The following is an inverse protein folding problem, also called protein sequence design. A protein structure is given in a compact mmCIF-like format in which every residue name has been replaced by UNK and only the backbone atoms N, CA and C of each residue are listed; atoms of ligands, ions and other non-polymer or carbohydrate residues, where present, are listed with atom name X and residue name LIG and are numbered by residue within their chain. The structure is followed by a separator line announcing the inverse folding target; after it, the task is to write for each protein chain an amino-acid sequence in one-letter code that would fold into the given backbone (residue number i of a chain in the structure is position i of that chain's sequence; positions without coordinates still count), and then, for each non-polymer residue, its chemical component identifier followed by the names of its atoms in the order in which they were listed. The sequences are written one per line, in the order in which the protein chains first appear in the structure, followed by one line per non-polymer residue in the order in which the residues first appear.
data_IF_961320061288
#
_entry.id   IF_961320061288
#
_cell.length_a   1.000
_cell.length_b   1.000
_cell.length_c   1.000
_cell.angle_alpha   90.00
_cell.angle_beta   90.00
_cell.angle_gamma   90.00
#
_symmetry.space_group_name_H-M   'P 1'
#
loop_
_entity.id
_entity.type
_entity.pdbx_description
1 polymer ?
#
# COMPACT_ATOMS: atom_id res chain seq x y z
N UNK A 1 20.82 1.21 -3.59
CA UNK A 1 20.25 1.41 -1.98
C UNK A 1 19.67 0.22 -1.74
N UNK A 2 19.66 -0.27 -0.38
CA UNK A 2 18.50 -1.57 -0.30
C UNK A 2 17.42 -1.47 -0.15
N UNK A 3 16.60 -2.68 -0.12
CA UNK A 3 15.05 -2.12 -0.06
C UNK A 3 14.81 -1.72 1.19
N UNK A 4 15.29 -2.18 2.49
CA UNK A 4 15.07 -1.66 3.55
C UNK A 4 15.58 -0.56 3.94
N UNK A 5 16.74 -0.04 2.86
CA UNK A 5 16.96 1.20 3.51
C UNK A 5 15.57 2.44 2.90
N UNK A 6 15.39 2.01 1.82
CA UNK A 6 14.02 2.42 0.95
C UNK A 6 12.47 2.71 1.86
N UNK A 7 12.30 1.53 1.95
CA UNK A 7 11.02 1.30 3.23
C UNK A 7 11.51 2.51 4.64
N UNK A 8 12.51 2.36 5.11
CA UNK A 8 12.47 3.02 6.37
C UNK A 8 12.72 4.54 5.79
N UNK A 9 13.02 4.44 4.55
CA UNK A 9 13.16 6.41 4.04
C UNK A 9 11.93 6.60 3.83
N UNK A 10 11.00 5.70 3.25
CA UNK A 10 9.71 6.23 2.99
C UNK A 10 8.66 6.29 4.06
N UNK A 11 9.26 5.92 5.09
CA UNK A 11 8.28 6.36 6.59
C UNK A 11 8.09 7.49 6.77
N UNK A 12 9.11 8.78 6.27
CA UNK A 12 9.19 10.13 7.20
C UNK A 12 7.82 10.70 6.04
N UNK A 13 7.28 10.03 5.16
CA UNK A 13 6.53 10.53 4.04
C UNK A 13 5.11 10.25 4.71
N UNK A 14 5.06 9.00 5.35
CA UNK A 14 3.65 8.51 6.16
C UNK A 14 3.33 9.44 7.33
N UNK A 15 2.24 10.11 7.38
CA UNK A 15 1.85 10.48 8.66
C UNK A 15 0.99 9.58 9.75
N UNK A 16 1.57 8.58 10.07
CA UNK A 16 1.20 7.46 10.67
C UNK A 16 0.43 8.12 12.01
N UNK A 17 1.38 8.84 12.55
CA UNK A 17 0.08 9.28 13.94
C UNK A 17 -1.06 9.85 13.49
N UNK A 18 -1.47 10.33 12.09
CA UNK A 18 -2.70 10.88 12.25
C UNK A 18 -3.92 9.91 11.28
N UNK A 19 -3.10 9.36 10.65
CA UNK A 19 -3.58 7.86 10.61
C UNK A 19 -4.46 6.89 11.43
N UNK A 20 -3.35 6.73 12.68
CA UNK A 20 -3.92 5.94 13.93
C UNK A 20 -4.87 6.13 14.39
N UNK A 21 -5.13 8.12 14.40
CA UNK A 21 -6.08 8.55 15.22
C UNK A 21 -7.21 8.42 14.56
N UNK A 22 -7.77 8.20 13.38
CA UNK A 22 -8.78 8.32 12.69
C UNK A 22 -9.06 6.50 13.16
N UNK A 23 -8.57 5.44 12.92
CA UNK A 23 -9.02 4.04 13.57
C UNK A 23 -9.68 3.99 14.58
N UNK A 24 -10.59 3.33 14.38
CA UNK A 24 -11.50 2.84 15.54
C UNK A 24 -11.13 1.88 16.50
N UNK A 25 -10.06 2.32 17.30
CA UNK A 25 -9.20 1.10 18.05
C UNK A 25 -9.54 1.67 19.62
N UNK A 26 -9.48 0.51 20.44
CA UNK A 26 -9.87 0.36 21.82
C UNK A 26 -8.43 -0.14 22.52
N UNK A 27 -8.34 0.19 23.41
CA UNK A 27 -7.12 -0.37 24.67
C UNK A 27 -7.03 -1.87 24.62
N UNK A 28 -8.42 -2.43 24.54
CA UNK A 28 -8.36 -3.78 25.24
C UNK A 28 -8.81 -4.59 23.61
N UNK A 29 -8.65 -4.36 22.29
CA UNK A 29 -8.82 -4.93 20.64
C UNK A 29 -7.27 -5.42 20.16
N UNK A 30 -7.59 -6.35 19.67
CA UNK A 30 -6.54 -7.42 18.78
C UNK A 30 -6.76 -6.85 17.37
N UNK A 31 -5.72 -6.34 16.90
CA UNK A 31 -5.49 -5.68 15.55
C UNK A 31 -4.63 -6.31 14.85
N UNK A 32 -5.17 -6.94 13.51
CA UNK A 32 -4.11 -7.74 12.72
C UNK A 32 -2.93 -6.26 11.74
N UNK A 33 -1.67 -6.38 11.86
CA UNK A 33 -1.51 -5.77 10.38
C UNK A 33 -1.10 -6.23 9.19
N UNK A 34 -1.41 -6.30 8.17
CA UNK A 34 -1.53 -7.01 7.06
C UNK A 34 0.08 -6.33 6.43
N UNK A 35 0.78 -7.31 6.05
CA UNK A 35 1.87 -6.00 5.17
C UNK A 35 2.67 -5.28 5.78
N UNK A 36 3.35 -6.15 6.63
CA UNK A 36 3.80 -4.32 8.04
C UNK A 36 5.23 -4.27 7.77
N UNK A 37 5.80 -5.22 6.94
CA UNK A 37 6.95 -4.45 6.67
C UNK A 37 8.27 -4.45 7.65
N UNK A 38 8.42 -3.09 8.27
CA UNK A 38 9.32 -2.62 8.70
C UNK A 38 8.85 -2.39 10.13
N UNK A 39 7.68 -2.62 10.43
CA UNK A 39 6.05 -2.41 11.69
C UNK A 39 6.31 -1.32 11.99
N UNK A 40 6.66 -0.18 11.30
CA UNK A 40 7.02 1.43 11.63
C UNK A 40 5.49 1.68 12.36
N UNK A 41 4.24 0.80 11.45
CA UNK A 41 3.15 1.47 11.69
C UNK A 41 2.57 0.31 13.43
N UNK A 42 2.68 -0.65 12.94
CA UNK A 42 3.00 -1.84 13.96
C UNK A 42 3.31 -1.48 15.64
N UNK A 43 4.57 -0.71 15.62
CA UNK A 43 5.43 0.26 16.29
C UNK A 43 4.16 0.98 17.46
N UNK A 44 3.78 1.67 16.27
CA UNK A 44 2.61 2.89 16.74
C UNK A 44 1.31 2.13 17.57
N UNK A 45 1.16 1.45 16.81
CA UNK A 45 -0.45 0.37 17.21
C UNK A 45 -0.22 0.04 18.10
N UNK A 46 0.94 -0.32 18.73
CA UNK A 46 0.52 -1.04 20.08
C UNK A 46 0.73 -0.37 21.26
N UNK A 47 1.02 0.62 21.00
CA UNK A 47 1.31 1.95 22.23
C UNK A 47 -0.41 2.05 22.39
N UNK A 48 -1.78 1.55 21.72
CA UNK A 48 -3.11 1.68 21.54
C UNK A 48 -3.91 0.71 21.54
N UNK A 49 -3.37 -0.60 21.62
CA UNK A 49 -4.04 -1.97 21.53
C UNK A 49 -3.65 -2.54 22.32
N UNK A 50 -4.24 -3.74 22.84
CA UNK A 50 -3.91 -4.65 23.53
C UNK A 50 -2.84 -5.79 22.99
N UNK A 51 -2.79 -5.83 21.99
CA UNK A 51 -2.57 -6.91 21.05
C UNK A 51 -2.21 -6.27 19.41
N UNK A 52 -0.94 -6.36 18.89
CA UNK A 52 -0.92 -6.02 17.31
C UNK A 52 -0.46 -7.13 16.71
N UNK A 53 -1.27 -8.08 15.72
CA UNK A 53 -0.87 -9.10 14.74
C UNK A 53 -0.27 -8.76 13.95
N UNK A 54 1.20 -8.40 13.91
CA UNK A 54 2.10 -7.81 12.14
C UNK A 54 2.46 -8.94 11.43
N UNK A 55 2.22 -8.90 10.29
CA UNK A 55 2.16 -10.10 9.37
C UNK A 55 3.13 -9.64 7.87
N UNK A 56 3.62 -10.37 7.68
CA UNK A 56 4.76 -9.91 6.19
C UNK A 56 4.87 -11.28 5.47
N UNK A 57 5.16 -11.51 4.47
CA UNK A 57 6.42 -12.56 3.89
C UNK A 57 7.68 -12.14 3.57
N UNK A 58 8.13 -11.17 4.07
CA UNK A 58 9.78 -10.92 3.99
C UNK A 58 10.29 -10.63 5.13
N UNK A 59 11.08 -12.01 5.28
CA UNK A 59 11.70 -11.94 6.46
C UNK A 59 12.46 -11.08 6.73
N UNK A 60 13.43 -10.64 5.99
CA UNK A 60 14.32 -9.88 6.09
C UNK A 60 13.70 -7.82 6.35
N UNK A 61 12.27 -7.73 6.25
CA UNK A 61 11.55 -6.89 6.44
C UNK A 61 11.51 -6.78 8.43
N UNK A 62 10.84 -8.14 9.01
CA UNK A 62 10.21 -8.71 10.09
C UNK A 62 11.22 -8.85 10.92
N UNK A 63 12.67 -9.17 10.91
CA UNK A 63 14.04 -8.83 11.59
C UNK A 63 13.76 -7.40 11.98
N UNK A 64 13.51 -6.44 11.36
CA UNK A 64 13.54 -5.29 11.98
C UNK A 64 12.78 -5.00 12.91
N UNK A 65 11.47 -5.63 12.59
CA UNK A 65 10.62 -5.43 13.82
C UNK A 65 10.79 -6.18 15.24
N UNK A 66 11.26 -7.30 14.87
CA UNK A 66 11.68 -8.33 16.11
C UNK A 66 12.89 -8.13 17.05
N UNK A 67 14.13 -7.05 16.57
CA UNK A 67 14.60 -6.70 16.83
C UNK A 67 14.15 -5.53 18.15
N UNK A 68 13.26 -5.12 17.37
CA UNK A 68 12.45 -3.80 18.43
C UNK A 68 11.71 -4.15 19.64
N UNK A 69 12.12 -5.74 20.10
CA UNK A 69 11.31 -6.55 21.01
C UNK A 69 10.38 -5.77 21.68
N UNK A 70 9.38 -5.80 21.01
CA UNK A 70 8.06 -4.79 22.04
C UNK A 70 6.93 -5.76 22.06
N UNK A 71 6.85 -6.04 23.41
CA UNK A 71 6.27 -7.35 23.98
C UNK A 71 4.77 -7.51 23.48
N UNK A 72 3.74 -6.64 22.48
CA UNK A 72 2.65 -7.07 22.28
C UNK A 72 2.27 -6.73 21.21
N UNK A 73 3.56 -7.09 20.58
CA UNK A 73 3.30 -7.64 18.80
C UNK A 73 3.52 -9.08 18.67
N UNK A 74 2.76 -9.54 18.19
CA UNK A 74 3.32 -10.97 17.76
C UNK A 74 3.53 -11.04 16.04
N UNK A 75 4.49 -11.52 15.80
CA UNK A 75 5.38 -10.81 14.54
C UNK A 75 4.73 -12.56 13.83
N UNK A 76 4.52 -12.66 12.95
CA UNK A 76 4.40 -13.80 11.55
C UNK A 76 4.39 -13.74 10.25
N UNK A 77 5.49 -14.84 10.36
CA UNK A 77 5.74 -14.71 8.10
C UNK A 77 4.59 -15.74 7.92
N UNK A 78 4.08 -14.64 7.28
CA UNK A 78 2.31 -15.30 6.91
C UNK A 78 2.55 -14.47 5.04
N UNK A 79 1.33 -15.30 4.80
CA UNK A 79 0.49 -14.95 3.60
C UNK A 79 -0.70 -14.04 3.86
N UNK A 80 -0.94 -12.99 3.42
CA UNK A 80 -2.19 -12.04 4.12
C UNK A 80 -3.52 -12.58 3.17
N UNK A 81 -3.02 -13.20 2.01
CA UNK A 81 -4.18 -13.68 1.25
C UNK A 81 -5.08 -14.86 2.15
N UNK A 82 -4.66 -15.01 3.23
CA UNK A 82 -5.27 -16.25 4.02
C UNK A 82 -5.07 -15.95 5.30
N UNK A 83 -6.01 -15.89 6.23
CA UNK A 83 -5.58 -15.38 7.72
C UNK A 83 -6.09 -17.13 8.66
N UNK A 84 -6.10 -17.90 8.08
CA UNK A 84 -6.53 -19.31 9.01
C UNK A 84 -5.55 -19.54 9.85
N UNK A 85 -4.42 -19.04 9.70
CA UNK A 85 -3.70 -19.38 10.97
C UNK A 85 -3.43 -18.31 11.97
N UNK A 86 -4.41 -17.37 12.09
CA UNK A 86 -4.87 -16.29 13.16
C UNK A 86 -5.91 -17.41 13.81
N UNK A 87 -5.73 -18.08 15.41
CA UNK A 87 -6.92 -18.86 15.95
C UNK A 87 -8.25 -18.74 16.36
N UNK A 88 -8.47 -16.85 16.30
CA UNK A 88 -9.62 -16.27 16.78
C UNK A 88 -9.73 -15.13 15.74
N UNK A 89 -11.14 -15.08 16.33
CA UNK A 89 -11.68 -13.61 15.44
C UNK A 89 -10.67 -12.48 16.17
N UNK A 90 -10.77 -11.61 15.64
CA UNK A 90 -10.12 -10.04 15.46
C UNK A 90 -10.89 -8.84 15.47
N UNK A 91 -10.44 -7.59 16.61
CA UNK A 91 -11.33 -6.77 16.56
C UNK A 91 -10.94 -5.68 15.02
N UNK A 92 -9.80 -5.76 14.37
CA UNK A 92 -9.45 -4.73 13.57
C UNK A 92 -8.45 -5.36 12.94
N UNK A 93 -8.67 -4.97 11.06
CA UNK A 93 -7.30 -5.54 10.43
C UNK A 93 -6.91 -3.73 9.61
N UNK A 94 -5.44 -4.04 9.59
CA UNK A 94 -5.16 -2.49 9.21
C UNK A 94 -4.18 -3.10 8.16
N UNK A 95 -4.17 -2.44 6.95
CA UNK A 95 -3.42 -2.79 5.64
C UNK A 95 -3.05 -2.10 5.04
N UNK A 96 -1.20 -1.57 4.16
CA UNK A 96 -1.00 -0.14 3.75
C UNK A 96 -0.10 -0.65 2.41
N UNK A 97 -0.70 -0.54 1.36
CA UNK A 97 0.22 -0.86 0.15
C UNK A 97 0.41 -1.68 -0.56
N UNK A 98 -0.49 -3.13 -0.03
CA UNK A 98 -0.05 -4.55 0.41
C UNK A 98 -0.99 -5.11 -1.15
N UNK A 99 -2.80 -4.96 -0.69
CA UNK A 99 -3.59 -5.34 -1.88
C UNK A 99 -3.60 -5.49 -2.98
N UNK A 100 -2.94 -4.64 -3.37
CA UNK A 100 -2.46 -3.89 -4.69
C UNK A 100 -1.57 -5.02 -5.13
N UNK A 101 -1.18 -6.28 -4.22
CA UNK A 101 -0.49 -7.60 -5.42
C UNK A 101 -1.57 -8.71 -5.43
N UNK A 102 -2.72 -8.48 -5.29
CA UNK A 102 -3.12 -9.77 -5.71
C UNK A 102 -4.28 -9.22 -6.49
N UNK A 103 -4.46 -8.72 -7.79
CA UNK A 103 -5.23 -7.94 -8.40
C UNK A 103 -6.53 -8.80 -8.81
N UNK A 104 -5.99 -10.17 -9.32
CA UNK A 104 -7.25 -11.25 -9.54
C UNK A 104 -7.95 -12.05 -8.56
N UNK A 105 -7.50 -11.95 -7.13
CA UNK A 105 -7.76 -12.56 -5.62
C UNK A 105 -8.14 -11.31 -4.44
N UNK A 106 -8.42 -10.14 -5.48
CA UNK A 106 -8.48 -9.09 -4.27
C UNK A 106 -9.84 -9.32 -3.03
N UNK A 107 -11.06 -9.29 -4.19
CA UNK A 107 -12.29 -9.60 -3.73
C UNK A 107 -12.38 -10.74 -2.79
N UNK A 108 -11.96 -11.95 -3.06
CA UNK A 108 -12.14 -12.96 -2.03
C UNK A 108 -10.56 -12.32 -1.24
N UNK A 109 -9.54 -12.20 -1.08
CA UNK A 109 -8.95 -12.15 -0.07
C UNK A 109 -9.38 -11.08 0.72
N UNK A 110 -10.07 -9.67 0.48
CA UNK A 110 -11.20 -8.63 1.49
C UNK A 110 -12.15 -9.68 1.91
N UNK A 111 -12.96 -10.16 1.39
CA UNK A 111 -13.57 -11.46 2.03
C UNK A 111 -12.84 -12.30 3.08
N UNK A 112 -11.89 -12.76 2.51
CA UNK A 112 -11.14 -13.64 4.22
C UNK A 112 -10.55 -12.86 4.96
N UNK A 113 -10.23 -11.36 5.05
CA UNK A 113 -10.66 -10.73 6.16
C UNK A 113 -11.74 -10.22 7.07
N UNK A 114 -12.76 -10.09 5.61
CA UNK A 114 -13.72 -9.85 6.58
C UNK A 114 -14.79 -10.72 7.48
N UNK A 115 -14.24 -11.77 6.75
CA UNK A 115 -14.75 -13.54 7.87
C UNK A 115 -14.07 -13.56 9.12
N UNK A 116 -12.94 -12.92 9.18
CA UNK A 116 -12.45 -12.61 10.19
C UNK A 116 -12.29 -11.91 11.44
N UNK A 117 -12.95 -10.90 11.09
CA UNK A 117 -13.43 -10.02 11.84
C UNK A 117 -14.70 -10.47 12.67
N UNK A 118 -14.24 -10.20 13.95
CA UNK A 118 -15.55 -9.89 14.73
C UNK A 118 -16.80 -9.27 14.31
N UNK A 119 -17.73 -9.47 15.00
CA UNK A 119 -18.88 -8.42 15.40
C UNK A 119 -18.57 -7.18 15.66
N UNK A 120 -19.16 -5.95 14.89
CA UNK A 120 -18.33 -4.73 15.27
C UNK A 120 -16.88 -4.26 15.00
N UNK A 121 -16.56 -5.32 14.28
CA UNK A 121 -14.83 -5.23 13.55
C UNK A 121 -14.56 -4.01 12.72
N UNK A 122 -13.52 -4.33 12.21
CA UNK A 122 -13.41 -2.61 11.30
C UNK A 122 -11.88 -3.29 10.29
N UNK A 123 -12.22 -2.79 9.14
CA UNK A 123 -10.57 -2.95 8.10
C UNK A 123 -10.55 -1.41 7.85
N UNK A 124 -9.40 -1.21 8.06
CA UNK A 124 -8.54 0.06 7.35
C UNK A 124 -7.82 -0.51 6.46
N UNK A 125 -7.86 0.34 5.05
CA UNK A 125 -6.64 0.23 4.13
C UNK A 125 -6.41 1.49 3.20
N UNK A 126 -5.40 1.40 3.21
CA UNK A 126 -4.47 2.71 2.48
C UNK A 126 -3.97 2.03 1.43
N UNK A 127 -4.70 2.46 -0.09
CA UNK A 127 -3.75 1.84 -0.98
C UNK A 127 -3.75 3.11 -2.44
N UNK A 128 -2.92 2.93 -3.60
CA UNK A 128 -2.32 3.53 -4.62
C UNK A 128 -3.54 3.63 -5.43
N UNK A 129 -3.50 4.62 -6.02
CA UNK A 129 -4.79 5.07 -7.40
C UNK A 129 -3.93 6.02 -8.49
N UNK A 130 -4.04 5.24 -9.51
CA UNK A 130 -3.13 5.91 -10.61
C UNK A 130 -1.97 5.70 -10.61
N UNK A 131 -0.65 5.51 -9.95
CA UNK A 131 0.60 5.49 -9.57
C UNK A 131 1.17 5.87 -10.61
N UNK A 132 1.25 5.27 -12.07
CA UNK A 132 2.42 5.69 -13.20
C UNK A 132 1.45 7.28 -13.95
N UNK A 133 0.07 6.42 -14.32
CA UNK A 133 -0.58 7.35 -15.52
C UNK A 133 -1.33 8.04 -14.35
N UNK A 134 -0.91 8.57 -13.54
CA UNK A 134 -1.38 9.87 -12.20
C UNK A 134 -0.57 10.77 -12.90
N UNK A 135 0.75 10.79 -13.39
CA UNK A 135 1.50 11.76 -13.56
C UNK A 135 1.35 12.43 -15.14
N UNK A 136 1.46 13.63 -15.25
CA UNK A 136 1.01 14.54 -16.62
C UNK A 136 2.12 16.42 -16.93
N UNK A 137 2.26 16.29 -17.73
CA UNK A 137 2.25 15.52 -19.19
C UNK A 137 3.26 14.61 -19.42
N UNK A 138 2.81 13.20 -19.42
CA UNK A 138 3.54 12.68 -20.53
C UNK A 138 3.65 12.31 -21.84
N UNK A 139 4.91 12.19 -22.63
CA UNK A 139 4.42 11.97 -24.28
C UNK A 139 3.37 10.91 -24.34
N UNK A 140 2.61 11.10 -25.30
CA UNK A 140 1.86 10.00 -25.69
C UNK A 140 1.89 8.65 -25.71
N UNK A 141 3.61 8.36 -26.38
CA UNK A 141 4.00 6.95 -26.07
C UNK A 141 3.93 6.41 -25.08
N UNK A 142 4.48 7.22 -24.59
CA UNK A 142 5.09 7.00 -22.96
C UNK A 142 3.53 6.64 -22.12
N UNK A 143 2.51 7.03 -22.35
CA UNK A 143 1.06 7.01 -21.85
C UNK A 143 1.02 5.66 -22.29
N UNK A 144 0.84 5.43 -23.84
CA UNK A 144 0.46 4.24 -24.15
C UNK A 144 1.56 2.50 -23.51
N UNK A 145 2.58 2.78 -23.36
CA UNK A 145 3.18 1.84 -22.89
C UNK A 145 3.17 1.81 -21.99
N UNK A 146 2.70 2.94 -20.89
CA UNK A 146 2.58 2.70 -19.77
C UNK A 146 1.22 2.26 -19.17
N UNK A 147 0.12 2.15 -19.96
CA UNK A 147 -1.20 1.46 -19.88
C UNK A 147 -0.89 0.21 -20.25
N UNK A 148 -0.19 -0.44 -21.12
CA UNK A 148 -0.32 -1.81 -21.65
C UNK A 148 0.95 -2.36 -20.44
N UNK A 149 1.62 -1.61 -20.07
CA UNK A 149 2.17 -2.31 -18.84
C UNK A 149 1.43 -2.55 -17.50
N UNK A 150 0.45 -1.59 -17.20
CA UNK A 150 0.20 -1.76 -15.89
C UNK A 150 -1.75 -2.99 -16.26
N UNK A 151 -2.08 -3.05 -17.49
CA UNK A 151 -2.83 -3.85 -18.13
C UNK A 151 -2.72 -5.29 -17.85
N UNK A 152 -1.13 -5.48 -18.58
CA UNK A 152 -0.38 -6.98 -18.37
C UNK A 152 -0.21 -7.46 -17.14
N UNK A 153 0.60 -6.25 -16.57
CA UNK A 153 0.81 -6.37 -15.18
C UNK A 153 -0.63 -7.18 -14.11
N UNK A 154 -1.35 -6.45 -14.67
CA UNK A 154 -2.90 -6.73 -13.97
C UNK A 154 -3.29 -8.12 -14.67
N UNK A 155 -3.10 -8.55 -15.30
CA UNK A 155 -3.83 -9.67 -15.85
C UNK A 155 -2.89 -11.18 -15.71
N UNK A 156 -1.54 -10.49 -15.65
CA UNK A 156 -0.98 -11.46 -15.02
C UNK A 156 -0.76 -12.25 -14.08
N UNK A 157 -1.56 -10.81 -12.79
CA UNK A 157 -1.42 -11.68 -11.59
C UNK A 157 -0.36 -10.49 -10.38
N UNK A 158 0.21 -9.82 -11.08
CA UNK A 158 1.69 -9.02 -10.45
C UNK A 158 1.67 -7.63 -9.76
N UNK A 159 0.29 -6.82 -10.19
CA UNK A 159 -0.09 -5.40 -9.56
C UNK A 159 -0.98 -4.85 -10.01
N UNK A 160 -2.02 -4.07 -9.37
CA UNK A 160 -3.15 -3.54 -9.46
C UNK A 160 -2.58 -2.00 -9.39
N UNK A 161 -2.28 -1.60 -10.56
CA UNK A 161 -1.97 0.09 -10.33
C UNK A 161 -3.10 0.72 -10.27
N UNK A 162 -4.21 0.39 -10.06
CA UNK A 162 -5.40 1.33 -9.61
C UNK A 162 -6.23 0.51 -8.62
N UNK A 163 -5.33 0.01 -7.58
CA UNK A 163 -5.78 -1.14 -6.39
C UNK A 163 -6.92 0.51 -5.59
N UNK A 164 -6.40 1.16 -4.96
CA UNK A 164 -7.59 2.08 -4.90
C UNK A 164 -8.82 2.29 -4.89
N UNK A 165 -9.50 2.48 -5.66
CA UNK A 165 -10.37 3.07 -6.55
C UNK A 165 -11.35 1.73 -6.03
N UNK A 166 -10.90 0.62 -5.65
CA UNK A 166 -12.00 -0.53 -5.87
C UNK A 166 -12.14 -1.42 -4.64
N UNK A 167 -11.36 -0.49 -3.85
CA UNK A 167 -11.24 -1.47 -1.96
C UNK A 167 -13.14 -0.88 -1.78
N UNK A 168 -13.04 0.67 -1.66
CA UNK A 168 -14.70 0.76 -1.23
C UNK A 168 -15.99 0.12 -1.85
N UNK A 169 -15.78 0.06 -2.99
CA UNK A 169 -17.06 -0.65 -3.25
C UNK A 169 -16.89 -2.12 -3.03
N UNK A 170 -16.06 -2.72 -3.15
CA UNK A 170 -15.61 -4.54 -2.44
C UNK A 170 -16.56 -4.21 -0.93
N UNK A 171 -15.60 -3.70 -0.16
CA UNK A 171 -16.18 -3.90 1.30
C UNK A 171 -17.45 -3.83 1.08
N UNK A 172 -18.22 -2.43 0.57
CA UNK A 172 -19.40 -2.27 0.75
C UNK A 172 -20.00 -3.90 0.17
N UNK A 173 -19.76 -4.12 -1.20
CA UNK A 173 -20.58 -5.12 -1.57
C UNK A 173 -20.67 -6.67 -0.71
N UNK A 174 -19.41 -6.91 0.67
CA UNK A 174 -19.50 -7.43 1.36
C UNK A 174 -20.24 -7.12 2.94
N UNK A 175 -21.25 -5.89 2.39
CA UNK A 175 -21.84 -5.74 3.47
C UNK A 175 -21.47 -4.73 4.88
N UNK A 176 -20.29 -4.24 4.61
CA UNK A 176 -19.23 -3.20 5.56
C UNK A 176 -19.99 -1.99 5.75
N UNK A 177 -20.20 -0.91 6.57
CA UNK A 177 -20.50 -0.13 6.44
C UNK A 177 -19.10 0.95 6.25
N UNK A 178 -19.16 1.61 5.31
CA UNK A 178 -18.16 2.69 4.70
C UNK A 178 -17.84 3.79 6.05
N UNK A 179 -17.32 4.03 7.23
CA UNK A 179 -17.01 4.84 7.74
C UNK A 179 -16.25 6.29 7.59
N UNK A 180 -15.08 5.78 7.11
CA UNK A 180 -14.10 6.93 6.44
C UNK A 180 -13.62 6.80 4.57
N UNK A 181 -13.74 6.96 3.61
CA UNK A 181 -13.18 6.89 2.43
C UNK A 181 -12.66 8.71 1.85
N UNK A 182 -11.61 8.51 2.06
CA UNK A 182 -10.48 9.64 1.92
C UNK A 182 -8.87 9.74 0.91
N UNK A 183 -9.31 10.48 0.16
CA UNK A 183 -7.35 10.65 -0.25
C UNK A 183 -6.79 11.66 0.50
N UNK A 184 -5.63 10.73 1.15
CA UNK A 184 -4.26 11.50 2.00
C UNK A 184 -3.56 12.12 1.07
N UNK A 185 -2.69 13.13 1.73
CA UNK A 185 -1.86 13.71 1.21
C UNK A 185 -0.43 13.28 1.70
N UNK A 186 0.38 13.22 0.45
CA UNK A 186 1.73 11.73 0.69
C UNK A 186 2.63 12.76 -0.46
N UNK A 187 3.83 13.29 0.57
CA UNK A 187 4.89 14.36 -0.21
C UNK A 187 5.47 13.38 -1.11
N UNK A 188 5.55 12.04 -1.32
CA UNK A 188 6.34 11.02 -2.18
C UNK A 188 5.58 11.10 -3.43
N UNK A 189 4.51 10.30 -3.28
CA UNK A 189 3.31 10.20 -4.18
C UNK A 189 2.44 10.73 -4.76
N UNK A 190 2.29 12.09 -4.07
CA UNK A 190 1.03 12.59 -4.24
C UNK A 190 1.50 14.29 -4.69
N UNK A 191 2.67 14.40 -5.07
CA UNK A 191 2.97 15.56 -4.65
C UNK A 191 2.93 16.53 -6.74
N UNK A 192 2.82 17.26 -6.98
CA UNK A 192 3.01 18.37 -8.24
C UNK A 192 3.96 19.06 -7.81
N UNK A 193 3.97 19.70 -9.41
CA UNK A 193 5.23 20.62 -9.34
C UNK A 193 6.70 19.91 -9.69
N UNK A 194 7.56 20.75 -9.17
CA UNK A 194 8.84 20.09 -9.21
C UNK A 194 9.23 19.42 -8.21
N UNK A 195 9.42 18.08 -8.11
CA UNK A 195 9.94 17.20 -7.21
C UNK A 195 11.32 17.38 -6.65
N UNK A 196 11.44 17.27 -5.69
CA UNK A 196 12.66 17.17 -4.79
C UNK A 196 13.46 15.83 -5.09
N UNK A 197 14.94 16.12 -5.52
CA UNK A 197 16.30 15.12 -6.01
C UNK A 197 16.14 14.16 -5.61
N UNK A 198 15.71 13.98 -3.57
CA UNK A 198 15.18 12.69 -2.55
C UNK A 198 14.20 12.18 -3.23
N UNK A 199 13.16 12.80 -3.56
CA UNK A 199 11.87 12.07 -4.12
C UNK A 199 12.24 11.45 -5.29
N UNK A 200 13.17 12.26 -6.19
CA UNK A 200 13.16 12.06 -8.09
C UNK A 200 14.20 10.60 -7.80
N UNK A 201 14.81 10.29 -6.75
CA UNK A 201 15.52 9.18 -6.82
C UNK A 201 14.95 7.71 -6.38
N UNK A 202 14.14 7.96 -5.68
CA UNK A 202 13.04 7.18 -4.98
C UNK A 202 12.12 6.59 -6.03
N UNK A 203 11.52 7.84 -6.81
CA UNK A 203 11.39 7.03 -8.44
C UNK A 203 11.70 6.07 -9.16
N UNK A 204 13.31 6.99 -8.88
CA UNK A 204 13.78 6.23 -10.15
C UNK A 204 14.24 4.53 -9.55
N UNK A 205 14.48 4.38 -8.27
CA UNK A 205 14.61 2.87 -7.66
C UNK A 205 13.12 2.81 -8.07
N UNK A 206 11.95 2.97 -8.00
CA UNK A 206 10.76 1.96 -8.25
C UNK A 206 10.78 1.69 -9.42
N UNK A 207 10.57 2.91 -10.33
CA UNK A 207 11.07 2.58 -11.82
C UNK A 207 11.66 1.21 -12.08
N UNK A 208 12.87 1.46 -11.59
CA UNK A 208 14.11 0.09 -11.89
C UNK A 208 13.98 -1.09 -11.51
N UNK A 209 12.88 -1.07 -10.30
CA UNK A 209 11.82 -2.63 -10.15
C UNK A 209 10.69 -3.04 -10.64
N UNK A 210 10.49 -2.36 -11.44
CA UNK A 210 9.45 -2.54 -12.05
C UNK A 210 9.88 -3.14 -13.39
N UNK A 211 8.71 -4.57 -13.47
CA UNK A 211 9.37 -5.26 -14.37
C UNK A 211 8.78 -5.13 -16.04
N UNK A 212 9.67 -3.81 -16.48
CA UNK A 212 8.97 -3.68 -17.83
C UNK A 212 10.22 -4.56 -18.86
N UNK A 213 11.21 -5.46 -18.36
CA UNK A 213 11.81 -6.21 -19.31
C UNK A 213 11.03 -7.48 -19.67
N UNK A 214 9.89 -7.53 -18.84
CA UNK A 214 8.83 -8.15 -19.28
C UNK A 214 7.88 -8.31 -20.92
N UNK A 215 8.53 -7.06 -20.91
CA UNK A 215 7.42 -6.10 -22.12
C UNK A 215 7.78 -5.27 -22.99
N UNK A 216 9.18 -4.55 -22.83
CA UNK A 216 9.83 -3.66 -23.33
C UNK A 216 10.81 -3.90 -24.14
N UNK A 217 11.51 -3.34 -25.10
CA UNK A 217 12.89 -3.77 -24.56
C UNK A 217 13.72 -2.61 -24.13
N UNK A 218 15.11 -2.37 -24.22
CA UNK A 218 15.57 -1.50 -23.37
C UNK A 218 15.64 0.27 -23.48
N UNK A 219 15.66 -0.18 -24.81
CA UNK A 219 15.85 1.21 -25.36
C UNK A 219 14.26 1.69 -25.08
N UNK A 220 13.29 0.96 -25.07
CA UNK A 220 12.21 1.72 -24.94
C UNK A 220 12.10 1.81 -23.25
N UNK A 221 12.41 1.04 -22.32
CA UNK A 221 12.43 1.45 -21.05
C UNK A 221 12.86 2.45 -20.95
N UNK A 222 14.00 2.45 -21.10
CA UNK A 222 14.84 4.09 -21.10
C UNK A 222 14.45 5.12 -21.63
N UNK A 223 13.91 5.14 -22.84
CA UNK A 223 12.76 6.23 -23.09
C UNK A 223 11.34 6.50 -22.05
N UNK A 224 11.20 5.37 -21.58
CA UNK A 224 10.10 5.46 -20.65
C UNK A 224 10.96 6.01 -19.19
N UNK A 225 11.31 5.86 -18.93
CA UNK A 225 12.00 6.52 -17.43
C UNK A 225 12.42 7.88 -17.90
N UNK A 226 13.16 7.88 -18.67
CA UNK A 226 13.69 9.39 -19.11
C UNK A 226 12.21 10.82 -19.10
N UNK A 227 11.37 10.14 -19.91
CA UNK A 227 10.00 10.82 -19.46
C UNK A 227 9.71 10.73 -18.68
N UNK A 228 9.20 10.17 -17.44
CA UNK A 228 9.01 10.12 -16.46
C UNK A 228 9.55 10.83 -15.51
N UNK A 229 10.88 10.61 -15.56
CA UNK A 229 11.94 11.47 -14.15
C UNK A 229 12.37 12.90 -14.80
N UNK A 230 12.27 13.09 -16.64
CA UNK A 230 12.08 14.21 -17.14
C UNK A 230 10.57 15.43 -16.25
N UNK A 231 9.48 14.36 -16.71
CA UNK A 231 8.36 15.11 -16.01
C UNK A 231 8.82 15.33 -14.49
N UNK A 232 9.08 15.10 -13.83
CA UNK A 232 9.02 15.18 -12.30
C UNK A 232 9.66 16.59 -11.65
N UNK A 233 10.96 16.70 -12.41
CA UNK A 233 11.67 17.71 -12.19
C UNK A 233 11.21 19.17 -13.22
N UNK A 234 9.88 19.49 -13.74
CA UNK A 234 8.80 19.97 -14.38
C UNK A 234 7.73 20.98 -13.63
N UNK A 235 8.04 21.86 -13.95
CA UNK A 235 7.46 23.02 -13.50
C UNK A 235 5.96 22.64 -13.85
N UNK A 236 5.68 22.01 -14.85
CA UNK A 236 4.01 21.53 -15.77
C UNK A 236 3.69 20.45 -14.88
N UNK A 237 4.66 19.63 -14.72
CA UNK A 237 4.18 18.31 -13.65
C UNK A 237 2.94 18.59 -12.72
N UNK A 238 1.71 17.69 -13.38
CA UNK A 238 0.69 17.24 -12.53
C UNK A 238 0.50 16.03 -11.82
N UNK A 239 0.37 15.56 -10.82
CA UNK A 239 0.14 13.84 -10.61
C UNK A 239 -1.16 14.26 -9.48
N UNK A 240 -2.01 14.07 -10.58
CA UNK A 240 -3.53 12.88 -10.26
C UNK A 240 -3.73 11.46 -9.26
N UNK A 241 -2.30 11.16 -9.36
CA UNK A 241 -2.57 9.96 -8.36
C UNK A 241 -2.53 9.92 -6.66
N UNK A 242 -3.81 9.38 -6.11
CA UNK A 242 -4.18 9.25 -5.07
C UNK A 242 -3.75 7.98 -3.94
N UNK A 243 -3.85 8.76 -2.92
CA UNK A 243 -3.86 7.66 -1.71
C UNK A 243 -4.56 7.27 -0.94
N UNK A 244 -5.87 6.93 -1.44
CA UNK A 244 -7.00 6.20 -0.65
C UNK A 244 -6.78 5.48 0.62
N UNK A 245 -7.60 6.24 1.44
CA UNK A 245 -7.29 5.53 2.82
C UNK A 245 -8.88 5.49 3.20
N UNK A 246 -9.38 4.30 3.53
CA UNK A 246 -10.73 3.84 3.51
C UNK A 246 -11.06 2.90 4.84
N UNK A 247 -12.31 3.46 5.77
CA UNK A 247 -12.20 2.41 7.07
C UNK A 247 -13.67 2.09 6.74
N UNK A 248 -14.08 0.60 6.81
CA UNK A 248 -15.11 -0.16 7.30
C UNK A 248 -15.18 -0.69 8.11
N UNK A 249 -16.30 -0.79 8.73
CA UNK A 249 -17.10 -1.79 9.81
C UNK A 249 -18.01 -2.42 9.17
N UNK A 250 -17.97 -3.91 10.15
CA UNK A 250 -18.26 -4.89 9.93
C UNK A 250 -19.69 -5.21 10.94
N UNK A 251 -20.84 -5.04 10.60
CA UNK A 251 -22.43 -4.45 11.05
C UNK A 251 -22.71 -5.93 11.38
#
# INVERSE_FOLDING_TARGET
MSLKTEYENQQQYRKWSLIVNKLPIKSDYVVAELGCGTGAFAEILSKKVKEVIAIDLNQNLLEILENKKIDNITILQKDISDLSYIPKEIDGIFSSFAIAYFPNKMEQILKNWFDKLKNDGWIAIIEIDDLLRGHTPLSKETLNKLAVFEDEAKNDGIYDFRAGRKISPILKNLGMEILLDEDLEDSELTSSGIISDEICIMWENRLNRLSFDKFFQKDEIEAIKSDFLSLLKSTKHINQTKVKFIIAKKS
#
